data_IF_153409595420
#
_entry.id   IF_153409595420
#
_cell.length_a   1.000
_cell.length_b   1.000
_cell.length_c   1.000
_cell.angle_alpha   90.00
_cell.angle_beta   90.00
_cell.angle_gamma   90.00
#
_symmetry.space_group_name_H-M   'P 1'
#
loop_
_entity.id
_entity.type
_entity.pdbx_description
1 polymer ?
#
# COMPACT_ATOMS: atom_id res chain seq x y z
N UNK A 1 3.53 13.09 -6.41
CA UNK A 1 4.60 12.08 -6.97
C UNK A 1 4.19 11.10 -5.64
N UNK A 2 3.71 9.85 -6.34
CA UNK A 2 2.73 8.98 -5.19
C UNK A 2 3.59 7.70 -4.77
N UNK A 3 4.39 8.08 -4.78
CA UNK A 3 5.49 6.72 -4.04
C UNK A 3 6.45 7.52 -2.76
N UNK A 4 5.90 7.86 -1.87
CA UNK A 4 6.47 8.52 -0.64
C UNK A 4 7.17 7.50 -0.21
N UNK A 5 6.57 6.38 0.39
CA UNK A 5 6.77 5.67 1.52
C UNK A 5 7.39 4.71 0.61
N UNK A 6 8.32 4.01 1.83
CA UNK A 6 9.59 2.79 1.40
C UNK A 6 8.34 1.71 1.57
N UNK A 7 7.06 1.28 2.57
CA UNK A 7 6.20 0.50 2.21
C UNK A 7 5.59 0.10 0.64
N UNK A 8 5.05 1.42 0.04
CA UNK A 8 4.68 1.15 -0.98
C UNK A 8 6.12 0.45 -2.14
N UNK A 9 6.81 0.82 -2.01
CA UNK A 9 7.69 0.37 -2.93
C UNK A 9 7.75 -1.14 -2.80
N UNK A 10 7.64 -1.39 -1.65
CA UNK A 10 8.20 -3.21 -1.09
C UNK A 10 6.49 -3.57 -1.40
N UNK A 11 5.21 -3.42 -1.43
CA UNK A 11 4.00 -3.39 -2.01
C UNK A 11 3.92 -3.65 -3.10
N UNK A 12 4.60 -2.90 -3.97
CA UNK A 12 4.30 -2.98 -5.55
C UNK A 12 5.21 -4.15 -5.85
N UNK A 13 6.67 -4.02 -5.25
CA UNK A 13 7.31 -5.36 -5.78
C UNK A 13 7.02 -6.55 -5.54
N UNK A 14 6.65 -6.77 -4.20
CA UNK A 14 5.34 -8.14 -4.22
C UNK A 14 4.16 -8.62 -4.83
N UNK A 15 3.57 -7.57 -5.34
CA UNK A 15 2.19 -7.65 -6.15
C UNK A 15 3.20 -8.01 -7.83
N UNK A 16 4.10 -7.35 -8.04
CA UNK A 16 4.45 -8.02 -9.23
C UNK A 16 5.27 -9.42 -9.32
N UNK A 17 5.87 -9.48 -8.39
CA UNK A 17 6.37 -10.73 -7.64
C UNK A 17 5.10 -11.84 -7.99
N UNK A 18 4.59 -11.77 -7.43
CA UNK A 18 3.11 -12.36 -6.75
C UNK A 18 2.95 -13.09 -7.96
N UNK A 19 2.04 -11.95 -8.84
CA UNK A 19 1.46 -12.11 -10.09
C UNK A 19 2.34 -12.98 -10.70
N UNK A 20 3.77 -12.71 -11.39
CA UNK A 20 4.38 -13.28 -11.59
C UNK A 20 4.57 -14.90 -11.31
N UNK A 21 4.59 -15.50 -10.28
CA UNK A 21 4.70 -16.52 -9.82
C UNK A 21 3.29 -17.40 -10.18
N UNK A 22 1.95 -16.21 -10.09
CA UNK A 22 0.92 -16.46 -11.21
C UNK A 22 0.97 -17.14 -12.35
N UNK A 23 1.52 -16.02 -13.04
CA UNK A 23 1.73 -16.82 -14.71
C UNK A 23 2.32 -18.13 -15.19
N UNK A 24 3.57 -18.11 -13.76
CA UNK A 24 4.63 -19.35 -14.01
C UNK A 24 4.16 -20.65 -13.33
N UNK A 25 2.65 -20.49 -12.42
CA UNK A 25 2.10 -21.00 -11.81
C UNK A 25 1.14 -22.78 -12.74
N UNK A 26 1.33 -21.69 -13.86
CA UNK A 26 0.37 -22.47 -14.98
C UNK A 26 -1.07 -22.84 -14.85
N UNK A 27 -1.93 -23.69 -15.75
CA UNK A 27 -3.34 -23.99 -15.72
C UNK A 27 -3.79 -24.30 -14.79
N UNK A 28 -3.08 -25.22 -14.27
CA UNK A 28 -3.57 -26.29 -12.78
C UNK A 28 -3.45 -25.30 -11.46
N UNK A 29 -2.58 -24.39 -11.33
CA UNK A 29 -2.51 -23.62 -10.04
C UNK A 29 -2.76 -22.35 -9.59
N UNK A 30 -2.79 -21.41 -11.00
CA UNK A 30 -3.18 -19.92 -11.39
C UNK A 30 -4.57 -19.48 -10.28
N UNK A 31 -5.75 -20.00 -10.19
CA UNK A 31 -6.49 -20.10 -9.58
C UNK A 31 -6.07 -19.62 -7.70
N UNK A 32 -5.39 -20.85 -7.51
CA UNK A 32 -4.86 -20.44 -6.54
C UNK A 32 -4.08 -19.88 -5.92
N UNK A 33 -2.68 -19.57 -6.86
CA UNK A 33 -2.43 -18.23 -6.56
C UNK A 33 -2.65 -16.67 -6.88
N UNK A 34 -3.47 -16.67 -7.76
CA UNK A 34 -4.17 -15.25 -7.95
C UNK A 34 -4.87 -14.43 -6.85
N UNK A 35 -4.84 -15.50 -5.45
CA UNK A 35 -5.29 -15.09 -4.27
C UNK A 35 -4.51 -14.13 -4.06
N UNK A 36 -3.09 -14.20 -3.59
CA UNK A 36 -2.07 -12.95 -2.90
C UNK A 36 -2.01 -11.44 -3.82
N UNK A 37 -1.71 -11.86 -5.58
CA UNK A 37 -1.73 -10.50 -5.78
C UNK A 37 -2.89 -9.83 -5.71
N UNK A 38 -4.00 -10.34 -5.66
CA UNK A 38 -5.12 -9.74 -5.52
C UNK A 38 -5.38 -9.09 -3.83
N UNK A 39 -5.32 -10.17 -2.95
CA UNK A 39 -4.94 -9.54 -1.65
C UNK A 39 -4.47 -8.41 -1.75
N UNK A 40 -3.20 -8.35 -2.06
CA UNK A 40 -2.22 -7.28 -1.88
C UNK A 40 -2.72 -6.09 -2.64
N UNK A 41 -3.40 -6.38 -3.63
CA UNK A 41 -3.55 -5.05 -4.00
C UNK A 41 -4.78 -4.46 -3.62
N UNK A 42 -5.60 -5.01 -3.04
CA UNK A 42 -6.53 -3.89 -1.67
C UNK A 42 -5.86 -3.54 -0.45
N UNK A 43 -4.93 -4.17 -0.17
CA UNK A 43 -3.92 -3.88 0.92
C UNK A 43 -3.02 -2.38 0.27
N UNK A 44 -2.70 -2.63 -0.82
CA UNK A 44 -2.08 -1.53 -1.24
C UNK A 44 -3.04 -0.32 -1.51
N UNK A 45 -3.90 -0.28 -2.17
CA UNK A 45 -5.27 0.34 -2.25
C UNK A 45 -5.34 0.72 -0.70
N UNK A 46 -5.35 0.60 0.33
CA UNK A 46 -5.92 0.64 1.84
C UNK A 46 -4.84 2.20 2.14
N UNK A 47 -3.76 1.59 1.59
CA UNK A 47 -2.58 1.99 2.36
C UNK A 47 -2.25 3.50 1.18
N UNK A 48 -2.65 3.65 -0.10
CA UNK A 48 -2.58 5.26 -0.89
C UNK A 48 -3.99 5.78 -0.77
N UNK A 49 -4.97 5.03 -0.18
CA UNK A 49 -6.01 5.83 -0.04
C UNK A 49 -5.95 6.60 1.54
N UNK A 50 -5.85 5.60 2.63
CA UNK A 50 -5.74 6.13 4.28
C UNK A 50 -4.34 6.23 4.47
N UNK A 51 -3.51 5.65 4.44
CA UNK A 51 -2.05 5.88 5.21
C UNK A 51 -0.64 6.92 4.25
N UNK A 52 -1.44 7.65 3.94
CA UNK A 52 -0.56 8.87 3.58
C UNK A 52 -0.73 10.11 4.74
N UNK A 53 0.50 10.71 4.91
CA UNK A 53 0.44 11.71 6.03
C UNK A 53 -0.54 12.40 5.57
N UNK A 54 -1.36 12.78 6.78
CA UNK A 54 -2.57 14.16 6.27
C UNK A 54 -3.68 13.95 5.26
N UNK A 55 -3.69 12.78 5.06
CA UNK A 55 -5.18 12.28 3.85
C UNK A 55 -6.38 11.89 5.46
N UNK A 56 -6.22 12.11 6.49
CA UNK A 56 -7.14 11.37 7.45
C UNK A 56 -8.42 12.83 7.68
N UNK A 57 -9.15 13.36 7.86
CA UNK A 57 -10.19 14.16 7.96
C UNK A 57 -9.28 14.46 9.52
N UNK A 58 -9.32 13.59 10.83
CA UNK A 58 -8.85 13.82 11.72
C UNK A 58 -7.55 12.96 11.95
N UNK A 59 -6.53 13.77 12.09
CA UNK A 59 -4.90 12.76 12.21
C UNK A 59 -5.18 12.68 13.45
N UNK A 60 -4.79 10.81 13.91
CA UNK A 60 -4.85 10.74 15.09
C UNK A 60 -3.51 10.70 15.84
N UNK A 61 -2.41 11.06 15.01
CA UNK A 61 -1.34 11.04 15.71
C UNK A 61 -1.07 13.00 16.18
N UNK A 62 -1.03 12.86 17.14
CA UNK A 62 -0.55 14.55 17.70
C UNK A 62 0.65 15.33 17.01
N UNK A 63 1.53 14.28 16.88
CA UNK A 63 2.81 14.98 16.25
C UNK A 63 2.88 15.60 14.61
N UNK A 64 2.01 14.71 14.17
CA UNK A 64 1.79 15.37 12.82
C UNK A 64 0.75 16.10 12.52
N UNK A 65 -0.08 16.18 13.35
CA UNK A 65 -1.53 16.79 13.53
C UNK A 65 -0.55 18.44 14.28
N UNK A 66 0.11 18.49 14.62
CA UNK A 66 0.66 19.99 15.35
C UNK A 66 1.40 20.08 14.31
N UNK A 67 2.53 19.57 13.76
CA UNK A 67 3.61 20.16 12.41
C UNK A 67 2.63 20.70 11.30
N UNK A 68 1.29 20.62 11.47
CA UNK A 68 0.62 21.21 10.03
C UNK A 68 -0.45 22.58 10.98
N UNK A 69 -0.76 22.02 12.04
CA UNK A 69 -1.67 22.91 12.69
C UNK A 69 -1.24 23.78 13.74
N UNK A 70 0.37 23.94 14.51
CA UNK A 70 0.72 24.85 15.27
C UNK A 70 2.13 25.45 14.46
N UNK A 71 2.17 26.70 14.39
CA UNK A 71 3.02 27.60 13.83
C UNK A 71 4.37 27.58 14.75
N UNK A 72 5.33 27.50 14.31
CA UNK A 72 6.83 26.83 15.27
C UNK A 72 7.28 28.28 15.77
N UNK A 73 6.72 28.17 17.22
CA UNK A 73 7.20 29.70 17.94
C UNK A 73 8.63 29.46 18.35
#
# INVERSE_FOLDING_TARGET
MVYKTAQQKILIFLIIATTFITFIAGQNLWKMWAVLPFSLFFVYLVDLLFMNDGDYMYEPNYINWKDVNEPDY
#
